data_IF_539810467781
#
_entry.id   IF_539810467781
#
_cell.length_a   1.000
_cell.length_b   1.000
_cell.length_c   1.000
_cell.angle_alpha   90.00
_cell.angle_beta   90.00
_cell.angle_gamma   90.00
#
_symmetry.space_group_name_H-M   'P 1'
#
loop_
_entity.id
_entity.type
_entity.pdbx_description
1 polymer ?
#
# COMPACT_ATOMS: atom_id res chain seq x y z
N UNK A 1 34.63 36.69 -1.68
CA UNK A 1 33.26 36.74 -0.89
C UNK A 1 31.85 36.93 -1.49
N UNK A 2 32.02 38.19 -2.71
CA UNK A 2 30.62 38.37 -3.35
C UNK A 2 30.08 37.63 -3.95
N UNK A 3 30.81 36.98 -4.72
CA UNK A 3 30.37 35.64 -5.68
C UNK A 3 29.66 34.29 -4.98
N UNK A 4 30.41 34.24 -3.63
CA UNK A 4 29.86 32.88 -2.73
C UNK A 4 28.60 33.34 -2.38
N UNK A 5 28.41 34.51 -1.85
CA UNK A 5 27.10 35.22 -1.40
C UNK A 5 26.18 35.40 -2.35
N UNK A 6 26.43 35.71 -3.38
CA UNK A 6 25.70 35.33 -4.71
C UNK A 6 25.07 33.70 -4.51
N UNK A 7 26.07 32.99 -4.77
CA UNK A 7 25.53 31.29 -4.95
C UNK A 7 24.93 30.98 -3.77
N UNK A 8 25.15 30.91 -2.34
CA UNK A 8 24.49 30.74 -1.44
C UNK A 8 23.21 31.03 -0.94
N UNK A 9 22.51 32.15 -1.38
CA UNK A 9 21.18 33.42 -1.75
C UNK A 9 20.82 32.68 -2.67
N UNK A 10 21.02 31.92 -4.15
CA UNK A 10 20.58 31.22 -5.26
C UNK A 10 20.38 29.88 -4.49
N UNK A 11 21.14 28.83 -3.94
CA UNK A 11 20.86 27.73 -3.27
C UNK A 11 19.76 27.88 -2.09
N UNK A 12 19.76 28.87 -1.44
CA UNK A 12 18.59 29.15 -0.43
C UNK A 12 17.17 29.26 -1.05
N UNK A 13 16.94 30.54 -2.07
CA UNK A 13 16.11 30.19 -2.68
C UNK A 13 15.30 29.02 -3.99
N UNK A 14 16.40 28.43 -4.00
CA UNK A 14 16.04 27.20 -4.59
C UNK A 14 15.80 25.79 -3.87
N UNK A 15 16.14 25.94 -2.72
CA UNK A 15 15.69 25.10 -1.50
C UNK A 15 14.60 25.81 -1.01
N UNK A 16 13.91 26.82 -0.98
CA UNK A 16 12.76 27.15 -0.25
C UNK A 16 11.66 27.20 -1.59
N UNK A 17 11.72 27.15 -3.16
CA UNK A 17 10.80 27.32 -4.27
C UNK A 17 10.71 26.00 -3.70
N UNK A 18 11.53 25.10 -4.05
CA UNK A 18 11.72 23.34 -3.85
C UNK A 18 10.81 22.86 -2.77
N UNK A 19 10.49 23.42 -1.61
CA UNK A 19 10.04 22.73 -0.66
C UNK A 19 8.98 23.17 -0.75
N UNK A 20 8.70 24.77 -0.97
CA UNK A 20 6.89 25.10 -0.77
C UNK A 20 6.39 24.41 -2.20
N UNK A 21 6.79 24.12 -3.33
CA UNK A 21 6.51 23.38 -4.34
C UNK A 21 6.49 21.84 -4.28
N UNK A 22 6.97 21.34 -3.25
CA UNK A 22 6.96 19.75 -2.81
C UNK A 22 6.10 19.55 -1.87
N UNK A 23 5.61 20.59 -1.01
CA UNK A 23 4.44 20.38 0.07
C UNK A 23 3.23 20.73 -1.02
N UNK A 24 3.18 21.78 -1.91
CA UNK A 24 1.66 22.06 -2.85
C UNK A 24 1.07 20.94 -3.33
N UNK A 25 2.19 20.16 -4.12
CA UNK A 25 2.21 19.15 -4.34
C UNK A 25 1.95 17.60 -3.76
N UNK A 26 2.06 17.40 -2.75
CA UNK A 26 1.59 16.58 -1.83
C UNK A 26 0.43 16.29 -0.94
N UNK A 27 0.53 18.05 -0.61
CA UNK A 27 -1.14 18.47 0.26
C UNK A 27 -2.44 18.65 -1.36
N UNK A 28 -2.13 18.39 -3.07
CA UNK A 28 -2.84 18.48 -3.64
C UNK A 28 -3.63 20.08 -3.59
N UNK A 29 -2.57 20.85 -2.98
CA UNK A 29 -2.78 22.25 -3.51
C UNK A 29 -3.45 22.39 -2.26
N UNK A 30 -3.77 22.03 -1.64
CA UNK A 30 -4.51 22.22 0.11
C UNK A 30 -5.94 21.51 -0.31
N UNK A 31 -6.15 20.64 -0.74
CA UNK A 31 -7.18 19.63 -0.92
C UNK A 31 -7.15 18.52 -0.29
N UNK A 32 -5.61 17.92 0.56
CA UNK A 32 -5.85 16.96 1.43
C UNK A 32 -4.90 17.35 2.76
N UNK A 33 -5.38 17.62 3.82
CA UNK A 33 -5.60 17.92 5.14
C UNK A 33 -4.17 16.14 5.69
N UNK A 34 -3.46 17.02 6.11
CA UNK A 34 -1.73 16.25 6.78
C UNK A 34 -2.09 16.26 8.04
N UNK A 35 -2.20 15.48 9.10
CA UNK A 35 -1.85 15.06 10.29
C UNK A 35 -0.91 14.05 10.46
N UNK A 36 0.13 14.48 10.84
CA UNK A 36 0.90 13.96 12.16
C UNK A 36 0.56 13.53 13.32
N UNK A 37 0.46 12.00 13.66
CA UNK A 37 -0.45 11.39 14.74
C UNK A 37 0.74 10.16 15.23
N UNK A 38 0.36 10.01 16.71
CA UNK A 38 0.94 8.88 17.39
C UNK A 38 -0.94 8.47 18.16
N UNK A 39 -1.10 7.73 17.85
CA UNK A 39 -2.65 6.69 18.89
C UNK A 39 -2.24 5.57 19.49
N UNK A 40 -2.96 5.38 20.39
CA UNK A 40 -3.04 4.66 21.09
C UNK A 40 -4.10 3.29 20.91
N UNK A 41 -3.58 2.33 20.27
CA UNK A 41 -4.39 1.25 19.95
C UNK A 41 -5.29 0.48 21.38
N UNK A 42 -5.94 -0.72 20.60
CA UNK A 42 -6.45 -0.79 21.96
C UNK A 42 -6.07 -2.11 22.36
N UNK A 43 -4.77 -2.63 22.24
CA UNK A 43 -4.18 -2.99 23.07
C UNK A 43 -3.10 -2.17 24.11
N UNK A 44 -3.21 -1.09 23.56
CA UNK A 44 -2.89 -0.21 24.82
C UNK A 44 -1.08 0.39 24.49
N UNK A 45 -0.66 -0.04 23.11
CA UNK A 45 0.43 0.44 22.60
C UNK A 45 0.35 1.60 21.68
N UNK A 46 1.52 2.49 21.85
CA UNK A 46 1.67 3.68 20.65
C UNK A 46 1.61 3.28 19.38
N UNK A 47 0.93 3.74 18.17
CA UNK A 47 1.38 3.59 16.97
C UNK A 47 1.25 4.72 16.33
N UNK A 48 2.89 5.20 15.72
CA UNK A 48 3.24 6.29 14.93
C UNK A 48 2.46 6.54 13.81
N UNK A 49 1.76 7.14 13.06
CA UNK A 49 0.87 7.16 11.93
C UNK A 49 1.12 8.88 11.24
N UNK A 50 0.71 8.72 9.86
CA UNK A 50 0.48 9.93 9.13
C UNK A 50 -0.69 9.73 8.43
N UNK A 51 -1.90 10.70 9.16
CA UNK A 51 -3.20 10.72 8.31
C UNK A 51 -3.44 11.87 7.30
N UNK A 52 -3.70 11.39 6.04
CA UNK A 52 -4.08 12.13 5.35
C UNK A 52 -5.91 12.16 4.82
N UNK A 53 -6.33 13.14 4.77
CA UNK A 53 -7.69 13.24 4.95
C UNK A 53 -8.37 14.07 3.71
N UNK A 54 -8.62 13.61 2.54
CA UNK A 54 -8.81 14.42 0.91
C UNK A 54 -10.14 15.66 1.54
N UNK A 55 -10.60 16.51 0.92
CA UNK A 55 -11.44 17.02 0.55
C UNK A 55 -12.89 16.83 0.86
N UNK A 56 -13.05 15.73 0.15
CA UNK A 56 -14.38 14.88 -0.35
C UNK A 56 -15.03 13.86 1.17
N UNK A 57 -14.40 13.55 1.73
CA UNK A 57 -14.47 13.24 3.35
C UNK A 57 -15.03 13.52 4.34
N UNK A 58 -16.07 13.72 4.67
CA UNK A 58 -17.02 14.29 6.10
C UNK A 58 -17.86 13.45 6.54
N UNK A 59 -18.16 13.40 7.76
CA UNK A 59 -19.58 12.99 8.40
C UNK A 59 -21.08 12.39 7.86
N UNK A 60 -21.63 13.64 7.35
CA UNK A 60 -22.54 13.49 6.27
C UNK A 60 -22.17 12.78 5.06
N UNK A 61 -20.66 12.18 4.89
CA UNK A 61 -20.04 12.17 3.68
C UNK A 61 -19.01 10.95 3.57
N UNK A 62 -19.21 9.91 4.39
CA UNK A 62 -17.88 9.36 4.76
C UNK A 62 -17.11 8.91 3.76
N UNK A 63 -15.55 8.50 3.61
CA UNK A 63 -15.20 8.42 2.71
C UNK A 63 -14.58 6.87 2.40
N UNK A 64 -14.15 6.24 1.60
CA UNK A 64 -13.29 4.92 1.53
C UNK A 64 -11.99 5.23 2.42
N UNK A 65 -11.57 4.39 2.85
CA UNK A 65 -9.69 4.29 3.35
C UNK A 65 -9.32 3.19 3.13
N UNK A 66 -8.02 3.49 3.00
CA UNK A 66 -6.49 2.74 3.38
C UNK A 66 -5.67 3.10 3.95
N UNK A 67 -5.02 1.38 4.66
CA UNK A 67 -3.93 1.71 5.30
C UNK A 67 -2.84 1.30 4.78
N UNK A 68 -1.96 1.94 4.73
CA UNK A 68 -0.62 1.74 4.11
C UNK A 68 0.53 1.53 5.08
N UNK A 69 1.34 0.28 4.68
CA UNK A 69 2.39 -0.48 5.57
C UNK A 69 3.42 -0.19 4.44
N UNK A 70 4.63 -0.49 5.55
CA UNK A 70 6.25 -0.07 4.62
C UNK A 70 6.90 -1.60 4.98
N UNK A 71 8.03 -1.66 3.71
CA UNK A 71 9.13 -2.46 4.37
C UNK A 71 9.78 -2.39 5.11
N UNK A 72 10.85 -3.93 5.28
CA UNK A 72 11.65 -3.54 6.46
C UNK A 72 12.57 -2.46 6.45
N UNK A 73 13.04 -1.99 7.52
CA UNK A 73 13.84 -1.06 7.90
C UNK A 73 13.45 0.30 7.59
N UNK A 74 12.19 0.77 6.94
CA UNK A 74 11.75 1.46 6.58
C UNK A 74 10.80 1.96 7.54
N UNK A 75 10.04 3.31 6.96
CA UNK A 75 8.83 3.83 7.97
C UNK A 75 7.94 4.32 6.98
N UNK A 76 7.08 4.89 7.48
CA UNK A 76 5.79 5.50 6.75
C UNK A 76 6.21 6.50 5.79
N UNK A 77 7.03 7.10 5.64
CA UNK A 77 7.85 7.80 4.86
C UNK A 77 8.14 7.38 3.22
N UNK A 78 8.49 5.97 3.68
CA UNK A 78 9.05 5.40 2.38
C UNK A 78 7.78 5.14 1.51
N UNK A 79 6.32 5.23 1.99
CA UNK A 79 5.15 4.93 0.93
C UNK A 79 4.93 6.13 0.79
N UNK A 80 5.52 7.56 0.06
CA UNK A 80 4.95 9.10 -0.19
C UNK A 80 3.79 8.62 -1.44
N UNK A 81 4.56 8.29 -2.58
CA UNK A 81 3.86 7.85 -3.69
C UNK A 81 2.83 7.69 -3.61
N UNK A 82 2.51 5.80 -2.61
CA UNK A 82 1.15 5.63 -2.69
C UNK A 82 0.34 6.21 -2.00
N UNK A 83 0.02 6.63 -0.75
CA UNK A 83 -0.50 7.44 0.32
C UNK A 83 -0.82 9.01 -0.10
N UNK A 84 -0.22 9.60 -1.12
CA UNK A 84 -0.67 10.81 -2.01
C UNK A 84 -1.56 10.29 -3.09
N UNK A 85 -1.34 9.44 -3.25
CA UNK A 85 -1.75 9.22 -4.98
C UNK A 85 -3.36 8.36 -4.49
N UNK A 86 -3.56 8.05 -3.41
CA UNK A 86 -4.62 7.21 -2.77
C UNK A 86 -5.45 8.52 -2.17
N UNK A 87 -5.34 9.19 -1.57
CA UNK A 87 -5.57 10.77 -0.66
C UNK A 87 -6.28 11.33 -2.01
N UNK A 88 -5.48 11.79 -3.03
CA UNK A 88 -6.06 12.61 -4.47
C UNK A 88 -7.11 11.69 -5.08
N UNK A 89 -7.70 11.07 -4.41
CA UNK A 89 -8.56 9.77 -5.16
C UNK A 89 -9.94 9.49 -4.18
N UNK A 90 -9.57 10.69 -3.47
CA UNK A 90 -10.83 10.70 -2.23
C UNK A 90 -10.39 9.49 -1.38
N UNK A 91 -9.43 8.62 -0.93
CA UNK A 91 -9.21 7.79 0.11
C UNK A 91 -9.22 8.59 1.42
N UNK A 92 -9.68 8.50 2.38
CA UNK A 92 -8.57 8.47 3.66
C UNK A 92 -7.28 7.53 3.95
N UNK A 93 -6.28 8.31 4.07
CA UNK A 93 -5.03 7.32 3.99
C UNK A 93 -4.38 7.51 4.91
N UNK A 94 -4.46 6.18 6.39
CA UNK A 94 -3.50 5.88 7.15
C UNK A 94 -2.18 5.70 6.49
N UNK A 95 -1.63 5.91 6.83
CA UNK A 95 0.02 5.64 6.49
C UNK A 95 0.92 4.89 7.71
N UNK A 96 1.37 3.97 8.49
CA UNK A 96 1.84 3.70 9.60
C UNK A 96 3.48 3.45 9.80
N UNK A 97 3.77 3.68 10.90
CA UNK A 97 5.07 2.74 10.96
C UNK A 97 4.55 1.98 11.59
N UNK A 98 5.38 0.80 11.18
CA UNK A 98 4.98 -0.50 11.83
C UNK A 98 5.72 -0.39 13.55
N UNK A 99 5.05 -1.40 14.58
CA UNK A 99 5.74 -1.76 15.68
C UNK A 99 7.41 -1.69 15.72
N UNK A 100 8.38 -0.98 16.14
CA UNK A 100 9.85 -0.87 16.47
C UNK A 100 10.20 -0.22 14.99
N UNK A 101 9.38 0.55 14.73
CA UNK A 101 9.48 1.23 13.79
C UNK A 101 9.19 3.00 13.64
N UNK A 102 10.23 3.94 13.21
CA UNK A 102 9.97 5.20 13.21
C UNK A 102 9.17 5.39 14.75
N UNK A 103 8.32 6.38 15.21
CA UNK A 103 8.45 6.58 16.54
C UNK A 103 7.52 5.92 16.93
N UNK A 104 6.81 4.28 16.48
CA UNK A 104 5.88 3.88 17.00
C UNK A 104 6.85 2.72 18.43
N UNK A 105 5.87 2.44 19.24
CA UNK A 105 6.61 1.86 20.40
C UNK A 105 7.30 0.36 19.61
N UNK A 106 7.84 0.32 20.53
CA UNK A 106 8.87 -1.32 20.27
C UNK A 106 8.14 -2.32 21.61
N UNK A 107 7.14 -2.90 21.31
CA UNK A 107 6.63 -4.32 21.67
C UNK A 107 7.88 -5.72 21.79
N UNK A 108 7.43 -5.70 23.03
CA UNK A 108 8.34 -6.83 23.31
C UNK A 108 7.85 -8.59 22.74
N UNK A 109 6.82 -8.62 21.72
CA UNK A 109 6.82 -9.58 21.11
C UNK A 109 6.85 -9.46 19.65
N UNK A 110 8.00 -8.78 19.33
CA UNK A 110 8.46 -8.77 17.96
C UNK A 110 8.50 -9.62 16.96
N UNK A 111 7.69 -10.95 17.22
CA UNK A 111 7.61 -12.07 16.36
C UNK A 111 7.06 -11.96 16.01
N UNK A 112 7.22 -11.78 14.37
CA UNK A 112 6.65 -11.32 13.09
C UNK A 112 5.50 -12.16 13.20
N UNK A 113 5.28 -13.30 14.01
CA UNK A 113 4.11 -14.08 13.94
C UNK A 113 3.39 -14.30 15.38
N UNK A 114 3.42 -13.47 15.86
CA UNK A 114 2.73 -13.47 17.47
C UNK A 114 1.50 -12.52 16.95
N UNK A 115 0.35 -13.26 17.32
CA UNK A 115 -1.25 -12.84 17.22
C UNK A 115 -1.23 -11.50 18.17
N UNK A 116 -0.31 -11.52 19.17
CA UNK A 116 -0.36 -10.39 19.70
C UNK A 116 0.23 -9.09 19.26
N UNK A 117 1.14 -8.73 17.99
CA UNK A 117 1.20 -7.98 17.46
C UNK A 117 0.39 -7.12 16.60
N UNK A 118 -1.38 -7.75 15.92
CA UNK A 118 -1.90 -7.16 15.26
C UNK A 118 -1.42 -6.75 13.77
N UNK A 119 -1.07 -7.24 13.52
CA UNK A 119 -0.17 -7.78 12.03
C UNK A 119 0.80 -6.61 12.10
N UNK A 120 1.67 -6.23 13.33
CA UNK A 120 2.63 -5.38 13.17
C UNK A 120 2.06 -3.92 13.36
N UNK A 121 1.03 -3.41 14.11
CA UNK A 121 -0.15 -2.66 13.85
C UNK A 121 -0.81 -2.31 12.87
N UNK A 122 -0.74 -3.22 11.65
CA UNK A 122 -1.07 -2.51 10.70
C UNK A 122 -2.96 -2.67 10.60
N UNK A 123 -3.37 -3.93 11.70
CA UNK A 123 -4.65 -4.04 11.94
C UNK A 123 -5.39 -3.08 12.57
N UNK A 124 -4.48 -2.44 13.73
CA UNK A 124 -4.54 -1.42 14.97
C UNK A 124 -4.98 -0.29 14.10
N UNK A 125 -4.28 0.06 12.90
CA UNK A 125 -4.83 1.03 11.97
C UNK A 125 -5.83 1.21 11.29
N UNK A 126 -6.43 -0.30 10.60
CA UNK A 126 -7.79 -0.65 10.27
C UNK A 126 -8.86 -0.15 11.55
N UNK A 127 -8.76 -0.60 12.92
CA UNK A 127 -9.82 -0.17 13.47
C UNK A 127 -9.33 0.90 14.22
N UNK A 128 -8.55 1.69 13.99
CA UNK A 128 -8.23 3.55 13.96
C UNK A 128 -9.17 3.97 12.69
N UNK A 129 -9.06 3.78 11.86
CA UNK A 129 -9.80 4.07 10.63
C UNK A 129 -11.34 3.79 10.67
N UNK A 130 -11.54 2.55 11.02
CA UNK A 130 -13.01 2.12 11.14
C UNK A 130 -13.67 3.15 12.31
N UNK A 131 -13.31 3.84 13.46
CA UNK A 131 -13.53 4.36 14.81
C UNK A 131 -13.54 6.07 13.99
N UNK A 132 -13.26 6.57 12.70
CA UNK A 132 -13.40 8.01 12.30
C UNK A 132 -14.82 7.96 11.64
N UNK A 133 -15.14 9.29 12.27
CA UNK A 133 -17.06 9.58 11.62
C UNK A 133 -16.74 10.23 9.84
N UNK A 134 -15.92 10.29 10.09
CA UNK A 134 -15.58 10.49 7.91
C UNK A 134 -15.18 9.35 6.93
N UNK A 135 -14.98 8.21 7.74
CA UNK A 135 -14.81 6.97 7.03
C UNK A 135 -15.83 5.71 7.12
N UNK A 136 -15.56 5.63 6.00
CA UNK A 136 -16.49 4.59 5.56
C UNK A 136 -16.28 2.78 6.20
N UNK A 137 -16.48 2.51 7.21
CA UNK A 137 -15.83 1.29 7.73
C UNK A 137 -16.46 0.36 6.83
N UNK A 138 -17.32 0.18 6.29
CA UNK A 138 -17.64 -1.26 5.27
C UNK A 138 -16.64 -1.02 4.06
N UNK A 139 -15.67 -0.06 4.18
CA UNK A 139 -14.84 0.17 2.49
C UNK A 139 -13.26 0.70 2.65
N UNK A 140 -12.87 -0.37 4.03
CA UNK A 140 -11.45 -0.02 3.41
C UNK A 140 -10.61 -1.06 3.51
N UNK A 141 -9.67 -0.39 2.69
CA UNK A 141 -8.30 -1.18 1.93
C UNK A 141 -7.47 -1.61 2.94
N UNK A 142 -6.28 -2.20 2.83
CA UNK A 142 -5.02 -2.39 3.58
C UNK A 142 -3.49 -2.54 1.89
N UNK A 143 -2.89 -1.98 2.42
CA UNK A 143 -1.51 -2.05 1.29
C UNK A 143 -0.63 -1.96 2.02
N UNK A 144 0.69 -2.63 1.21
CA UNK A 144 2.10 -2.45 1.60
C UNK A 144 3.40 -3.47 1.14
N UNK A 145 4.14 -2.79 1.33
CA UNK A 145 5.39 -3.49 0.44
C UNK A 145 6.24 -4.22 1.56
N UNK A 146 6.63 -5.09 0.65
CA UNK A 146 7.64 -6.37 1.29
C UNK A 146 7.01 -7.07 2.98
N UNK A 147 7.42 -6.40 3.58
CA UNK A 147 7.20 -7.00 5.09
C UNK A 147 5.50 -6.36 5.35
N UNK A 148 5.24 -4.91 4.94
CA UNK A 148 3.75 -4.46 5.08
C UNK A 148 2.91 -5.06 4.09
N UNK A 149 3.57 -5.43 3.16
CA UNK A 149 2.53 -6.99 2.59
C UNK A 149 2.57 -8.10 3.48
N UNK A 150 3.42 -8.52 4.15
CA UNK A 150 2.88 -9.45 5.00
C UNK A 150 2.31 -9.22 6.03
N UNK A 151 1.92 -7.88 6.77
CA UNK A 151 1.60 -7.44 7.75
C UNK A 151 -0.14 -7.24 6.87
N UNK A 152 -0.42 -6.87 6.11
CA UNK A 152 -1.40 -7.01 5.31
C UNK A 152 -2.22 -8.32 5.31
N UNK A 153 -1.18 -9.39 4.86
CA UNK A 153 -2.02 -10.77 4.83
C UNK A 153 -2.38 -11.34 6.27
N UNK A 154 -1.22 -10.83 7.70
CA UNK A 154 -1.62 -11.12 8.94
C UNK A 154 -3.00 -10.71 9.00
N UNK A 155 -3.42 -8.91 8.72
CA UNK A 155 -4.08 -8.85 9.45
C UNK A 155 -5.59 -8.96 8.67
N UNK A 156 -5.77 -9.93 7.81
CA UNK A 156 -6.76 -10.36 6.88
C UNK A 156 -7.10 -11.52 7.78
N UNK A 157 -6.06 -11.96 8.63
CA UNK A 157 -6.17 -13.56 9.08
C UNK A 157 -7.04 -13.24 10.55
N UNK A 158 -6.68 -11.86 10.98
CA UNK A 158 -7.33 -11.34 12.44
C UNK A 158 -8.41 -10.90 12.42
N UNK A 159 -8.77 -10.27 10.76
CA UNK A 159 -10.29 -9.42 10.66
C UNK A 159 -11.60 -10.25 11.00
N UNK A 160 -11.54 -10.64 11.99
CA UNK A 160 -12.87 -11.31 12.99
C UNK A 160 -14.06 -10.52 12.18
N UNK A 161 -13.98 -9.03 12.41
CA UNK A 161 -14.91 -8.21 12.38
C UNK A 161 -15.03 -8.01 10.82
N UNK A 162 -14.87 -8.59 9.67
CA UNK A 162 -14.86 -8.38 8.65
C UNK A 162 -14.42 -6.20 7.64
N UNK A 163 -13.73 -5.87 8.61
CA UNK A 163 -13.57 -4.24 7.86
C UNK A 163 -12.72 -4.34 7.15
N UNK A 164 -12.11 -5.26 6.96
CA UNK A 164 -10.66 -5.20 5.40
C UNK A 164 -11.95 -5.55 4.06
N UNK A 165 -12.10 -4.56 3.52
CA UNK A 165 -13.10 -4.95 2.14
C UNK A 165 -12.19 -5.12 1.05
N UNK A 166 -10.59 -5.04 1.21
CA UNK A 166 -10.02 -5.33 0.07
C UNK A 166 -8.22 -5.08 0.35
N UNK A 167 -7.35 -5.99 -0.14
CA UNK A 167 -5.97 -5.97 0.18
C UNK A 167 -5.31 -6.11 -1.01
N UNK A 168 -4.02 -5.68 -1.14
CA UNK A 168 -3.16 -4.90 -1.99
C UNK A 168 -1.54 -5.54 -1.66
N UNK A 169 -0.92 -6.97 -1.74
CA UNK A 169 0.47 -6.95 -1.54
C UNK A 169 1.45 -6.93 -2.90
N UNK A 170 2.35 -5.75 -2.22
CA UNK A 170 3.80 -5.51 -3.17
C UNK A 170 4.76 -6.27 -2.70
N UNK A 171 4.99 -6.97 -3.78
CA UNK A 171 6.38 -7.32 -3.34
C UNK A 171 6.24 -8.53 -2.18
N UNK A 172 5.27 -9.52 -2.06
CA UNK A 172 4.78 -10.51 -1.11
C UNK A 172 4.37 -11.50 -1.74
N UNK A 173 4.16 -12.72 -1.46
CA UNK A 173 3.29 -13.91 -2.13
C UNK A 173 2.29 -14.13 -1.39
N UNK A 174 1.09 -14.29 -1.69
CA UNK A 174 -0.37 -14.74 -1.03
C UNK A 174 -0.42 -16.00 -0.92
N UNK A 175 0.40 -16.77 -0.06
CA UNK A 175 0.52 -18.21 0.15
C UNK A 175 0.09 -18.70 1.24
N UNK A 176 -1.45 -19.68 1.00
CA UNK A 176 -1.93 -20.11 2.05
C UNK A 176 -2.20 -21.17 1.82
N UNK A 177 -1.09 -22.42 3.22
CA UNK A 177 -1.94 -24.06 3.16
C UNK A 177 -2.34 -23.59 4.61
N UNK A 178 -3.39 -24.49 4.69
CA UNK A 178 -3.99 -25.05 5.71
C UNK A 178 -3.00 -26.05 6.52
N UNK A 179 -3.49 -26.69 7.85
CA UNK A 179 -2.76 -27.01 8.61
C UNK A 179 -2.50 -28.72 8.27
N UNK A 180 -3.14 -29.17 7.29
CA UNK A 180 -2.97 -30.11 6.58
C UNK A 180 -2.09 -30.02 4.96
N UNK A 181 -1.91 -28.66 4.67
CA UNK A 181 -1.02 -28.60 3.70
C UNK A 181 -2.11 -28.38 2.27
N UNK A 182 -3.38 -28.16 2.57
CA UNK A 182 -4.31 -27.86 1.76
C UNK A 182 -3.81 -26.29 1.22
N UNK A 183 -4.42 -26.02 -0.45
CA UNK A 183 -4.89 -24.61 -0.52
C UNK A 183 -6.33 -24.36 -0.19
N UNK A 184 -6.23 -23.27 0.04
CA UNK A 184 -7.39 -22.22 0.83
C UNK A 184 -7.91 -21.00 0.31
N UNK A 185 -8.41 -20.44 0.34
CA UNK A 185 -9.26 -19.46 -0.02
C UNK A 185 -9.25 -18.12 0.84
N UNK A 186 -7.91 -17.65 1.48
CA UNK A 186 -7.81 -17.13 2.91
C UNK A 186 -8.64 -15.23 2.80
N UNK A 187 -8.83 -15.10 1.51
CA UNK A 187 -9.30 -13.84 1.36
C UNK A 187 -11.03 -13.66 1.06
N UNK A 188 -11.50 -15.22 0.97
CA UNK A 188 -12.69 -15.34 1.21
C UNK A 188 -13.47 -14.17 0.08
N UNK A 189 -14.49 -13.62 0.19
CA UNK A 189 -15.19 -12.75 -0.37
C UNK A 189 -14.45 -11.36 -0.58
N UNK A 190 -13.38 -10.98 -0.12
CA UNK A 190 -12.75 -9.25 -0.24
C UNK A 190 -12.24 -9.60 -1.76
N UNK A 191 -11.70 -8.05 -2.15
CA UNK A 191 -11.03 -8.31 -3.62
C UNK A 191 -9.25 -8.35 -2.89
N UNK A 192 -8.62 -8.90 -3.59
CA UNK A 192 -7.14 -9.07 -3.38
C UNK A 192 -6.12 -9.30 -4.31
N UNK A 193 -5.26 -8.81 -4.58
CA UNK A 193 -4.02 -8.67 -5.65
C UNK A 193 -3.09 -8.38 -5.06
N UNK A 194 -1.72 -9.17 -6.20
CA UNK A 194 -0.64 -8.76 -5.83
C UNK A 194 0.30 -8.28 -6.57
N UNK A 195 1.45 -7.10 -6.69
CA UNK A 195 2.35 -6.59 -6.96
C UNK A 195 3.92 -7.77 -6.71
N UNK A 196 3.74 -8.79 -8.04
CA UNK A 196 4.94 -9.40 -8.16
C UNK A 196 5.75 -9.12 -9.28
N UNK A 197 7.34 -8.02 -9.01
CA UNK A 197 8.11 -7.61 -9.69
C UNK A 197 8.85 -8.67 -10.12
N UNK A 198 8.93 -8.41 -11.68
CA UNK A 198 9.68 -9.59 -12.57
C UNK A 198 11.50 -10.27 -12.15
N UNK A 199 11.67 -9.07 -11.36
CA UNK A 199 13.30 -8.73 -11.08
C UNK A 199 13.33 -8.90 -8.74
N UNK A 200 12.79 -9.20 -8.82
CA UNK A 200 12.48 -9.19 -7.00
C UNK A 200 12.99 -10.69 -6.69
N UNK A 201 14.06 -10.57 -6.14
CA UNK A 201 15.29 -11.35 -5.84
C UNK A 201 14.81 -12.00 -4.29
N UNK A 202 14.06 -11.50 -3.64
CA UNK A 202 13.69 -11.60 -2.20
C UNK A 202 12.62 -12.32 -1.62
N UNK A 203 11.47 -12.36 -2.56
CA UNK A 203 9.89 -13.21 -2.55
C UNK A 203 9.71 -14.43 -3.28
N UNK A 204 10.00 -13.92 -4.64
CA UNK A 204 9.75 -15.37 -5.75
C UNK A 204 10.72 -16.12 -6.06
N UNK A 205 12.41 -15.58 -5.39
CA UNK A 205 13.20 -16.60 -5.66
C UNK A 205 13.21 -18.26 -4.67
N UNK A 206 12.51 -17.84 -3.53
CA UNK A 206 12.28 -19.34 -2.78
C UNK A 206 11.78 -20.02 -3.12
N UNK A 207 11.29 -20.42 -4.24
CA UNK A 207 10.97 -21.65 -5.45
C UNK A 207 11.68 -21.91 -6.05
N UNK A 208 13.18 -21.88 -6.09
CA UNK A 208 14.29 -21.70 -7.00
C UNK A 208 14.04 -21.47 -8.45
N UNK A 209 12.76 -21.02 -8.65
CA UNK A 209 12.33 -20.29 -9.95
C UNK A 209 12.87 -18.88 -10.26
N UNK A 210 13.29 -17.93 -11.08
CA UNK A 210 13.29 -16.67 -11.50
C UNK A 210 12.36 -15.90 -11.06
N UNK A 211 11.92 -15.17 -10.51
CA UNK A 211 11.01 -14.15 -10.07
C UNK A 211 10.30 -13.66 -11.05
N UNK A 212 10.52 -13.57 -12.37
CA UNK A 212 9.56 -13.61 -13.14
C UNK A 212 8.66 -14.54 -13.82
N UNK A 213 8.51 -15.71 -13.16
CA UNK A 213 8.24 -17.10 -13.67
C UNK A 213 7.41 -17.34 -12.33
N UNK A 214 6.50 -15.94 -11.41
CA UNK A 214 6.32 -16.60 -10.18
C UNK A 214 4.40 -16.77 -10.94
N UNK A 215 4.13 -15.69 -11.38
CA UNK A 215 2.85 -16.47 -12.18
C UNK A 215 2.80 -18.25 -12.35
N UNK A 216 3.80 -18.69 -12.96
CA UNK A 216 3.43 -20.15 -13.52
C UNK A 216 3.79 -21.10 -12.20
N UNK A 217 3.92 -20.62 -10.64
CA UNK A 217 4.09 -21.41 -9.80
C UNK A 217 2.81 -21.51 -8.83
N UNK A 218 3.06 -22.76 -8.22
CA UNK A 218 1.89 -22.99 -7.59
C UNK A 218 0.73 -22.47 -6.81
N UNK A 219 1.54 -21.12 -6.39
CA UNK A 219 1.44 -20.23 -5.07
C UNK A 219 0.02 -19.22 -5.83
N UNK A 220 0.81 -18.44 -6.91
CA UNK A 220 -0.25 -17.98 -7.34
C UNK A 220 -1.28 -18.31 -8.29
N UNK A 221 -1.03 -19.41 -9.07
CA UNK A 221 -1.73 -20.32 -9.76
C UNK A 221 -3.01 -20.23 -8.60
N UNK A 222 -3.10 -20.89 -7.46
CA UNK A 222 -4.05 -21.08 -6.41
C UNK A 222 -4.66 -19.76 -6.24
N UNK A 223 -3.89 -18.57 -5.84
CA UNK A 223 -4.53 -17.28 -5.34
C UNK A 223 -5.18 -16.57 -6.53
N UNK A 224 -4.63 -16.97 -7.40
CA UNK A 224 -5.81 -16.40 -9.21
C UNK A 224 -7.15 -17.59 -9.32
N UNK A 225 -7.50 -18.68 -8.74
CA UNK A 225 -8.32 -19.12 -8.73
C UNK A 225 -8.79 -19.59 -7.33
N UNK A 226 -8.82 -18.74 -6.43
CA UNK A 226 -9.24 -18.37 -5.41
C UNK A 226 -9.69 -19.61 -4.09
N UNK A 227 -7.99 -20.17 -4.14
CA UNK A 227 -7.65 -21.26 -3.47
C UNK A 227 -7.91 -22.21 -3.84
N UNK A 228 -8.72 -22.73 -5.12
CA UNK A 228 -8.02 -23.88 -5.77
C UNK A 228 -6.87 -24.35 -6.08
N UNK A 229 -6.73 -25.89 -5.56
CA UNK A 229 -5.54 -26.50 -6.21
C UNK A 229 -4.96 -26.23 -7.37
N UNK A 230 -4.18 -25.69 -7.71
CA UNK A 230 -3.59 -25.32 -9.21
C UNK A 230 -3.85 -26.96 -9.98
N UNK A 231 -3.76 -28.09 -9.72
CA UNK A 231 -3.78 -29.31 -10.31
C UNK A 231 -5.85 -29.26 -11.02
N UNK A 232 -6.39 -29.01 -10.08
CA UNK A 232 -8.01 -28.99 -10.74
C UNK A 232 -8.39 -27.31 -11.45
N UNK A 233 -7.08 -26.14 -11.21
CA UNK A 233 -7.39 -25.08 -11.74
C UNK A 233 -7.33 -24.74 -13.16
N UNK A 234 -7.96 -23.63 -13.71
CA UNK A 234 -8.09 -22.94 -14.97
C UNK A 234 -6.16 -22.28 -14.57
N UNK A 235 -5.55 -22.65 -15.90
CA UNK A 235 -4.08 -21.44 -15.68
C UNK A 235 -4.51 -20.17 -16.07
N UNK A 236 -4.29 -19.10 -15.51
CA UNK A 236 -4.41 -18.02 -15.53
C UNK A 236 -3.29 -16.79 -15.64
N UNK A 237 -2.91 -15.95 -16.44
CA UNK A 237 -2.83 -14.87 -16.62
C UNK A 237 -2.48 -13.75 -15.75
N UNK A 238 -1.06 -13.36 -15.56
CA UNK A 238 -0.74 -12.17 -14.90
C UNK A 238 -1.47 -10.54 -15.96
N UNK A 239 -1.59 -9.96 -15.43
CA UNK A 239 -1.98 -8.32 -15.55
C UNK A 239 -3.98 -8.62 -15.70
N UNK A 240 -4.45 -9.22 -15.63
CA UNK A 240 -5.91 -9.55 -15.76
C UNK A 240 -6.48 -9.44 -14.32
N UNK A 241 -7.21 -9.33 -14.20
CA UNK A 241 -8.43 -9.20 -13.00
C UNK A 241 -9.38 -10.58 -13.21
N UNK A 242 -9.35 -11.32 -12.31
CA UNK A 242 -10.17 -12.63 -12.65
C UNK A 242 -11.73 -12.39 -11.58
N UNK A 243 -12.73 -12.78 -11.76
CA UNK A 243 -13.92 -12.57 -10.58
C UNK A 243 -14.51 -13.69 -10.39
N UNK A 244 -14.98 -14.03 -9.41
CA UNK A 244 -16.00 -14.55 -8.85
C UNK A 244 -17.21 -14.39 -7.56
N UNK A 245 -18.41 -14.91 -7.86
CA UNK A 245 -19.43 -15.00 -6.76
C UNK A 245 -18.61 -16.00 -5.87
N UNK A 246 -18.67 -15.25 -4.15
CA UNK A 246 -18.22 -16.12 -3.07
C UNK A 246 -19.40 -15.19 -1.76
N UNK A 247 -20.22 -16.05 -1.37
CA UNK A 247 -21.38 -15.76 -0.13
C UNK A 247 -21.56 -14.44 -0.87
N UNK A 248 -22.49 -14.40 -1.96
CA UNK A 248 -23.15 -13.42 -2.48
C UNK A 248 -22.62 -11.87 -2.65
N UNK A 249 -21.00 -12.22 -2.86
CA UNK A 249 -20.32 -11.15 -3.15
C UNK A 249 -19.57 -11.29 -4.31
N UNK A 250 -18.98 -10.48 -5.24
CA UNK A 250 -18.18 -10.15 -6.41
C UNK A 250 -17.04 -10.48 -5.99
N UNK A 251 -16.27 -11.35 -5.71
CA UNK A 251 -14.66 -11.43 -5.07
C UNK A 251 -13.66 -11.16 -6.88
N UNK A 252 -12.70 -10.37 -6.63
CA UNK A 252 -11.47 -10.24 -7.09
C UNK A 252 -9.90 -10.48 -7.22
N UNK A 253 -9.81 -10.91 -8.07
CA UNK A 253 -8.07 -11.59 -8.12
C UNK A 253 -7.29 -11.14 -9.39
N UNK A 254 -6.22 -10.77 -9.04
CA UNK A 254 -5.14 -10.21 -10.01
C UNK A 254 -3.70 -10.25 -9.53
N UNK A 255 -2.59 -10.44 -10.44
CA UNK A 255 -1.32 -10.22 -10.16
C UNK A 255 -0.82 -9.18 -11.27
N UNK A 256 0.03 -8.24 -10.95
CA UNK A 256 0.20 -7.34 -11.87
C UNK A 256 1.74 -7.92 -12.02
N UNK A 257 2.82 -8.03 -13.09
CA UNK A 257 4.13 -8.55 -13.04
C UNK A 257 4.65 -7.55 -13.80
N UNK A 258 5.08 -6.28 -13.13
CA UNK A 258 5.91 -5.23 -13.83
C UNK A 258 7.37 -5.71 -13.69
N UNK A 259 8.54 -5.47 -14.85
CA UNK A 259 9.77 -5.77 -15.08
C UNK A 259 10.44 -4.58 -14.21
N UNK A 260 10.31 -4.59 -13.01
CA UNK A 260 10.73 -4.10 -11.73
C UNK A 260 11.46 -4.53 -10.47
N UNK A 261 12.52 -4.02 -9.60
CA UNK A 261 13.44 -4.98 -8.50
C UNK A 261 12.28 -4.51 -7.14
N UNK A 262 12.33 -5.21 -6.33
CA UNK A 262 12.03 -5.33 -4.78
C UNK A 262 12.10 -3.61 -4.05
N UNK A 263 13.04 -3.13 -4.17
CA UNK A 263 13.16 -1.63 -3.40
C UNK A 263 12.19 -1.11 -4.43
N UNK A 264 11.89 -1.05 -5.62
CA UNK A 264 11.70 -0.07 -6.57
C UNK A 264 10.16 -0.38 -6.96
N UNK A 265 9.52 -0.95 -6.57
CA UNK A 265 7.94 -1.39 -6.18
C UNK A 265 7.32 -0.42 -5.83
N UNK A 266 7.49 -0.31 -4.57
CA UNK A 266 6.80 1.06 -4.03
C UNK A 266 7.24 2.94 -4.49
N UNK A 267 8.04 2.54 -5.24
CA UNK A 267 8.28 3.53 -6.16
C UNK A 267 7.91 4.04 -7.66
N UNK A 268 7.52 2.92 -7.95
CA UNK A 268 7.25 2.36 -9.32
C UNK A 268 5.51 3.51 -10.05
N UNK A 269 5.69 4.74 -10.84
CA UNK A 269 4.32 4.90 -10.92
C UNK A 269 3.34 3.55 -11.74
N UNK A 270 3.80 2.65 -12.25
CA UNK A 270 3.22 1.77 -12.74
C UNK A 270 2.53 0.67 -11.84
N UNK A 271 3.29 0.56 -10.90
CA UNK A 271 2.81 0.15 -9.37
C UNK A 271 1.34 0.74 -8.98
N UNK A 272 1.99 1.85 -8.22
CA UNK A 272 0.69 3.07 -8.04
C UNK A 272 -0.27 3.08 -9.03
N UNK A 273 -0.43 3.31 -9.98
CA UNK A 273 -1.22 3.18 -10.96
C UNK A 273 -1.92 1.87 -10.86
N UNK A 274 -1.32 0.68 -11.01
CA UNK A 274 -2.22 -0.32 -10.71
C UNK A 274 -3.07 -0.66 -9.41
N UNK A 275 -2.53 -0.40 -8.38
CA UNK A 275 -2.89 -0.58 -6.76
C UNK A 275 -4.08 0.70 -6.74
N UNK A 276 -4.11 2.01 -7.29
CA UNK A 276 -4.85 2.94 -7.67
C UNK A 276 -6.35 2.27 -8.41
N UNK A 277 -5.84 1.60 -9.89
CA UNK A 277 -6.85 1.03 -10.51
C UNK A 277 -7.72 -0.41 -9.65
N UNK A 278 -6.78 -0.59 -9.20
CA UNK A 278 -7.08 -2.13 -8.08
C UNK A 278 -8.40 -1.90 -6.93
N UNK A 279 -7.65 -0.52 -6.11
CA UNK A 279 -9.00 0.24 -5.12
C UNK A 279 -10.21 0.54 -6.20
N UNK A 280 -10.23 0.85 -7.29
CA UNK A 280 -11.72 2.19 -7.69
C UNK A 280 -12.65 1.23 -8.25
N UNK A 281 -12.35 0.09 -8.51
CA UNK A 281 -13.76 -0.63 -9.62
C UNK A 281 -15.03 -1.08 -9.10
N UNK A 282 -14.85 -1.46 -7.77
CA UNK A 282 -16.35 -2.66 -7.76
C UNK A 282 -17.13 -1.93 -6.17
N UNK A 283 -16.26 -1.71 -5.22
CA UNK A 283 -16.90 -1.16 -4.36
C UNK A 283 -17.42 -0.04 -3.89
N UNK A 284 -16.46 0.87 -4.37
CA UNK A 284 -15.62 2.63 -4.13
C UNK A 284 -16.48 3.36 -5.61
N UNK A 285 -17.45 3.70 -5.42
CA UNK A 285 -17.92 5.17 -6.35
C UNK A 285 -16.92 5.86 -7.20
N UNK A 286 -16.94 5.14 -8.43
CA UNK A 286 -16.12 6.66 -9.19
C UNK A 286 -15.87 7.95 -8.63
N UNK A 287 -15.14 8.23 -8.24
CA UNK A 287 -15.18 9.37 -8.00
C UNK A 287 -14.78 10.13 -9.08
N UNK A 288 -15.45 11.53 -9.30
CA UNK A 288 -16.02 12.26 -10.97
C UNK A 288 -14.37 12.46 -11.29
N UNK A 289 -13.58 12.11 -10.61
CA UNK A 289 -11.35 12.54 -10.89
C UNK A 289 -11.46 11.48 -11.64
N UNK A 290 -11.27 11.86 -13.61
CA UNK A 290 -10.52 11.06 -14.52
C UNK A 290 -8.95 11.29 -13.63
N UNK A 291 -8.24 10.22 -13.54
CA UNK A 291 -6.90 10.76 -13.31
C UNK A 291 -5.88 11.24 -14.68
N UNK A 292 -5.08 12.37 -14.61
CA UNK A 292 -4.42 12.71 -15.54
C UNK A 292 -3.13 12.01 -15.99
N UNK A 293 -2.98 10.96 -15.29
CA UNK A 293 -2.05 9.54 -15.86
C UNK A 293 -1.74 9.45 -16.78
N UNK A 294 -3.35 9.34 -18.01
CA UNK A 294 -3.17 8.91 -18.67
C UNK A 294 -2.36 9.73 -19.98
N UNK A 295 -1.99 10.94 -19.35
CA UNK A 295 -1.47 11.50 -20.63
C UNK A 295 -0.22 11.92 -19.97
N UNK A 296 1.07 11.03 -20.78
CA UNK A 296 2.14 10.68 -20.03
C UNK A 296 3.36 12.00 -20.35
N UNK A 297 2.57 13.09 -19.08
CA UNK A 297 3.05 14.23 -18.69
C UNK A 297 3.59 14.64 -17.69
N UNK A 298 3.26 13.94 -16.57
CA UNK A 298 3.71 14.31 -15.24
C UNK A 298 4.49 13.85 -14.60
N UNK A 299 6.30 14.28 -14.80
CA UNK A 299 6.82 13.48 -14.03
C UNK A 299 6.68 13.57 -12.32
N UNK A 300 6.64 12.14 -11.79
CA UNK A 300 6.89 12.61 -10.03
C UNK A 300 7.28 13.78 -9.78
N UNK A 301 7.26 14.18 -8.34
CA UNK A 301 8.18 14.76 -7.22
C UNK A 301 9.21 14.51 -7.44
N UNK A 302 9.35 13.19 -7.20
CA UNK A 302 10.52 12.12 -7.15
C UNK A 302 11.60 12.37 -7.53
N UNK A 303 11.51 12.86 -8.84
CA UNK A 303 12.41 13.58 -9.79
C UNK A 303 13.10 14.70 -9.37
N UNK A 304 12.52 15.59 -8.34
CA UNK A 304 13.30 16.35 -7.74
C UNK A 304 14.01 16.23 -6.91
N UNK A 305 14.44 15.51 -6.04
CA UNK A 305 14.89 14.76 -5.39
C UNK A 305 15.91 14.04 -6.26
N UNK A 306 15.39 12.97 -6.88
CA UNK A 306 16.52 12.72 -7.82
C UNK A 306 17.46 13.68 -8.52
N UNK A 307 17.43 14.66 -8.64
CA UNK A 307 17.84 16.08 -9.53
C UNK A 307 18.58 16.44 -8.37
N UNK A 308 18.33 16.76 -6.87
CA UNK A 308 19.36 17.82 -6.20
C UNK A 308 19.88 16.65 -5.67
N UNK A 309 19.73 14.96 -5.36
CA UNK A 309 20.84 14.00 -4.99
C UNK A 309 22.02 14.32 -5.59
N UNK A 310 21.49 14.21 -6.90
CA UNK A 310 22.82 14.13 -8.48
C UNK A 310 23.39 15.58 -8.32
N UNK A 311 22.88 16.95 -7.63
CA UNK A 311 23.42 17.98 -7.82
C UNK A 311 23.99 18.58 -6.12
N UNK A 312 23.99 17.16 -5.20
CA UNK A 312 24.86 17.73 -3.92
C UNK A 312 26.16 16.65 -4.14
N UNK A 313 25.79 15.98 -5.11
CA UNK A 313 26.98 14.78 -5.17
C UNK A 313 28.57 15.46 -5.80
N UNK A 314 28.13 16.21 -6.16
CA UNK A 314 29.52 16.93 -6.91
C UNK A 314 30.12 17.80 -6.20
#
# INVERSE_FOLDING_TARGET
>A
MKKAKIWLAIALILCLVSSVGASLFQTDFGRIDYHDLTFVTQSGHELDALLLVPENAAIDNPAPAIVVSHGWYNNREMQDLNYVEYARRGFVVLAISMYGHGDSEVIASNSWWNDENNANGLYDGVKYLASLPFVDASRIGVTGHSNGAMACREAVLQDADGLIAAALLVSNDAVYYDDNGNFYNQFGSRDAAIIACQYDEFFHRVSGNPPREYIHQVTAQSFLNFGIDPAEGEVRAANVFYQKEIDGQTAIRGIYNPAITHPWAHFSMDCVAFGAEFSMPHRMPPTSWRSPIRSGSIRPPSMLWALWASLCSR
#
